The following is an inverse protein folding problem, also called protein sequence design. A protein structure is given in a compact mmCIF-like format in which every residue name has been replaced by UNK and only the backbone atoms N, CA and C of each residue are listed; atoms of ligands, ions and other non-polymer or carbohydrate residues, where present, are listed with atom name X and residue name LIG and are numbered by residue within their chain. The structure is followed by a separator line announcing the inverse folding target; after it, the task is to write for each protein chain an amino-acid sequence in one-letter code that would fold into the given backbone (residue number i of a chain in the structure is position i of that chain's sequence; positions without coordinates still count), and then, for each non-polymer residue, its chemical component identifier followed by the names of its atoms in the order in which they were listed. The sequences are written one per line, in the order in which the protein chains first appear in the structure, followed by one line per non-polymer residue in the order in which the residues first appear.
data_IF_558084651903
#
_entry.id   IF_558084651903
#
_cell.length_a   1.000
_cell.length_b   1.000
_cell.length_c   1.000
_cell.angle_alpha   90.00
_cell.angle_beta   90.00
_cell.angle_gamma   90.00
#
_symmetry.space_group_name_H-M   'P 1'
#
loop_
_entity.id
_entity.type
_entity.pdbx_description
1 polymer ?
#
# COMPACT_ATOMS: atom_id res chain seq x y z
N UNK A 1 36.50 25.14 -6.45
CA UNK A 1 36.91 24.78 -4.68
C UNK A 1 35.84 25.74 -3.77
N UNK A 2 36.25 24.76 -2.77
CA UNK A 2 36.17 24.91 -1.44
C UNK A 2 35.01 24.47 -0.66
N UNK A 3 34.67 23.27 -0.09
CA UNK A 3 34.01 23.02 1.24
C UNK A 3 33.90 24.20 2.41
N UNK A 4 32.37 24.73 2.88
CA UNK A 4 32.47 24.57 4.28
C UNK A 4 31.27 24.07 5.03
N UNK A 5 31.42 22.94 5.75
CA UNK A 5 30.55 22.30 6.71
C UNK A 5 30.88 23.46 7.79
N UNK A 6 29.04 23.82 8.74
CA UNK A 6 29.02 23.36 9.98
C UNK A 6 27.75 22.90 10.46
N UNK A 7 27.49 21.99 11.35
CA UNK A 7 26.51 21.33 11.75
C UNK A 7 25.59 21.58 12.96
N UNK A 8 24.56 22.09 13.08
CA UNK A 8 23.89 22.20 14.43
C UNK A 8 22.99 21.60 14.35
N UNK A 9 22.51 20.33 15.47
CA UNK A 9 21.08 19.96 15.16
C UNK A 9 20.40 20.10 17.13
N UNK A 10 19.69 20.25 17.83
CA UNK A 10 19.16 18.98 17.70
C UNK A 10 17.75 19.38 17.75
N UNK A 11 16.35 18.46 17.47
CA UNK A 11 15.28 18.06 18.12
C UNK A 11 14.23 18.89 18.37
N UNK A 12 13.29 19.08 17.04
CA UNK A 12 11.81 18.75 17.24
C UNK A 12 11.21 17.64 16.61
N UNK A 13 10.78 16.32 16.98
CA UNK A 13 10.33 15.24 16.68
C UNK A 13 8.64 15.57 15.45
N UNK A 14 9.00 16.14 14.39
CA UNK A 14 8.08 16.13 13.49
C UNK A 14 8.28 14.79 12.40
N UNK A 15 7.36 13.76 12.83
CA UNK A 15 7.15 12.65 12.04
C UNK A 15 7.37 12.95 10.72
N UNK A 16 7.80 12.50 9.90
CA UNK A 16 7.33 12.97 8.10
C UNK A 16 6.24 11.85 8.25
N UNK A 17 5.05 12.29 8.03
CA UNK A 17 3.60 11.52 7.62
C UNK A 17 4.02 11.32 6.19
N UNK A 18 4.11 9.88 6.13
CA UNK A 18 4.43 9.47 5.11
C UNK A 18 3.23 9.84 3.91
N UNK A 19 3.77 9.74 3.02
CA UNK A 19 2.29 10.69 1.75
C UNK A 19 1.91 9.04 1.62
N UNK A 20 0.48 9.71 1.69
CA UNK A 20 -0.76 8.66 1.21
C UNK A 20 -0.43 8.61 -0.08
N UNK A 21 -0.68 6.71 -0.42
CA UNK A 21 -0.71 6.63 -1.87
C UNK A 21 -2.14 5.93 -1.86
N UNK A 22 -2.63 6.19 -2.65
CA UNK A 22 -4.03 5.80 -3.41
C UNK A 22 -4.05 5.54 -4.52
N UNK A 23 -3.68 4.44 -5.05
CA UNK A 23 -4.10 3.84 -6.64
C UNK A 23 -5.42 4.07 -6.86
N UNK A 24 -5.77 4.54 -7.61
CA UNK A 24 -7.22 4.72 -8.25
C UNK A 24 -7.18 3.99 -9.65
N UNK A 25 -8.61 2.92 -9.58
CA UNK A 25 -8.67 2.09 -10.80
C UNK A 25 -10.71 2.08 -10.61
N UNK A 26 -11.40 2.99 -11.37
CA UNK A 26 -12.58 3.29 -11.72
C UNK A 26 -13.10 1.85 -12.03
N UNK A 27 -14.42 1.16 -11.39
CA UNK A 27 -15.74 1.18 -12.21
C UNK A 27 -16.82 0.63 -11.06
N UNK A 28 -18.00 1.02 -11.18
CA UNK A 28 -19.29 1.39 -10.76
C UNK A 28 -20.00 0.17 -10.80
N UNK A 29 -20.88 -0.09 -9.63
CA UNK A 29 -22.36 -1.29 -9.32
C UNK A 29 -22.50 -0.76 -8.16
N UNK A 30 -24.16 -1.47 -7.68
CA UNK A 30 -25.04 -0.71 -6.78
C UNK A 30 -25.42 -1.87 -5.45
N UNK A 31 -25.61 -1.49 -4.69
CA UNK A 31 -26.15 -2.01 -3.29
C UNK A 31 -26.23 -3.35 -2.95
N UNK A 32 -25.45 -4.27 -2.58
CA UNK A 32 -25.61 -5.22 -1.51
C UNK A 32 -24.91 -4.85 -0.12
N UNK A 33 -25.80 -5.53 0.43
CA UNK A 33 -26.26 -5.22 2.38
C UNK A 33 -24.52 -5.06 2.70
N UNK A 34 -23.84 -4.14 3.53
CA UNK A 34 -22.81 -4.27 3.50
C UNK A 34 -22.28 -5.08 4.94
N UNK A 35 -21.48 -6.32 4.42
CA UNK A 35 -21.26 -6.75 6.09
C UNK A 35 -20.00 -5.54 6.81
N UNK A 36 -20.41 -5.46 8.06
CA UNK A 36 -19.68 -4.32 8.87
C UNK A 36 -18.02 -4.73 8.43
N UNK A 37 -17.29 -3.35 8.44
CA UNK A 37 -15.94 -3.64 7.82
C UNK A 37 -15.40 -4.04 8.86
N UNK A 38 -14.28 -5.62 8.62
CA UNK A 38 -13.63 -5.44 9.71
C UNK A 38 -12.07 -5.56 9.39
N UNK A 39 -11.45 -4.89 10.43
CA UNK A 39 -9.81 -4.83 10.24
C UNK A 39 -9.27 -6.40 10.60
N UNK A 40 -8.60 -7.48 9.60
CA UNK A 40 -7.25 -8.66 10.44
C UNK A 40 -6.06 -8.02 9.65
N UNK A 41 -5.47 -8.76 10.51
CA UNK A 41 -3.82 -9.03 10.25
C UNK A 41 -3.98 -9.70 8.51
N UNK A 42 -2.81 -9.47 8.03
CA UNK A 42 -2.62 -9.99 6.63
C UNK A 42 -2.50 -11.45 6.89
N UNK A 43 -3.07 -12.40 5.63
CA UNK A 43 -2.98 -13.86 5.34
C UNK A 43 -1.54 -14.16 5.68
N UNK A 44 -0.90 -14.98 6.86
CA UNK A 44 0.38 -15.53 7.21
C UNK A 44 0.74 -15.56 5.70
N UNK A 45 0.57 -16.61 4.93
CA UNK A 45 0.76 -17.21 3.55
C UNK A 45 1.41 -15.86 2.82
N UNK A 46 0.73 -14.97 2.44
CA UNK A 46 1.01 -14.38 1.89
C UNK A 46 1.86 -12.74 2.58
N UNK A 47 1.75 -13.02 3.45
CA UNK A 47 2.65 -11.95 4.62
C UNK A 47 4.27 -12.68 4.41
N UNK A 48 4.56 -13.87 4.52
CA UNK A 48 5.65 -14.85 4.57
C UNK A 48 6.38 -14.40 3.52
N UNK A 49 5.28 -14.69 2.45
CA UNK A 49 5.89 -15.04 0.89
C UNK A 49 6.24 -13.28 -0.03
N UNK A 50 5.79 -12.36 0.54
CA UNK A 50 6.11 -10.78 0.23
C UNK A 50 7.55 -10.29 0.94
N UNK A 51 7.41 -10.84 2.51
CA UNK A 51 8.50 -10.95 3.48
C UNK A 51 10.17 -11.34 2.73
N UNK A 52 9.50 -13.20 2.26
CA UNK A 52 10.83 -13.68 1.78
C UNK A 52 11.49 -12.65 0.40
N UNK A 53 10.27 -12.38 -0.45
CA UNK A 53 10.72 -11.62 -1.90
C UNK A 53 11.20 -10.66 -1.35
N UNK A 54 11.15 -9.42 -0.65
CA UNK A 54 11.33 -8.48 -0.44
C UNK A 54 12.22 -7.80 0.90
N UNK A 55 12.76 -8.76 1.58
CA UNK A 55 13.22 -8.07 2.82
C UNK A 55 12.50 -7.06 3.65
N UNK A 56 11.45 -6.92 3.34
CA UNK A 56 10.56 -5.74 4.69
C UNK A 56 9.91 -6.92 5.74
N UNK A 57 9.35 -5.68 6.59
CA UNK A 57 9.06 -6.23 7.35
C UNK A 57 7.42 -5.90 7.69
N UNK A 58 6.59 -7.17 7.16
CA UNK A 58 4.91 -6.95 7.29
C UNK A 58 3.97 -6.97 8.31
N UNK A 59 4.41 -7.15 9.28
CA UNK A 59 3.69 -7.64 10.76
C UNK A 59 2.54 -6.93 11.13
N UNK A 60 2.97 -5.67 11.52
CA UNK A 60 2.14 -4.61 11.42
C UNK A 60 1.02 -4.09 10.61
N UNK A 61 1.01 -4.88 9.10
CA UNK A 61 0.11 -4.77 8.33
C UNK A 61 -1.45 -4.68 8.62
N UNK A 62 -2.20 -4.17 8.59
CA UNK A 62 -3.59 -4.38 8.39
C UNK A 62 -4.76 -4.14 7.37
N UNK A 63 -5.45 -5.26 7.12
CA UNK A 63 -6.27 -5.17 5.60
C UNK A 63 -7.89 -4.95 6.62
N UNK A 64 -8.62 -4.01 6.19
CA UNK A 64 -9.37 -3.90 6.18
C UNK A 64 -11.02 -4.33 5.13
N UNK A 65 -11.33 -5.34 5.19
CA UNK A 65 -12.23 -5.72 4.48
C UNK A 65 -13.63 -5.62 4.71
N UNK A 66 -14.23 -5.16 3.28
CA UNK A 66 -15.55 -4.82 3.08
C UNK A 66 -15.70 -3.28 3.64
N UNK A 67 -14.82 -2.67 3.44
CA UNK A 67 -14.24 -1.03 3.51
C UNK A 67 -15.15 -0.55 2.62
N UNK A 68 -15.94 0.95 2.99
CA UNK A 68 -16.58 1.60 2.05
C UNK A 68 -15.72 2.66 1.26
N UNK A 69 -14.43 2.94 1.84
CA UNK A 69 -13.57 3.50 1.57
C UNK A 69 -13.28 3.91 0.29
N UNK A 70 -13.06 2.75 -0.01
CA UNK A 70 -12.35 2.62 -1.92
C UNK A 70 -13.44 3.55 -2.77
N UNK A 71 -14.63 3.14 -2.34
CA UNK A 71 -15.66 3.40 -3.06
C UNK A 71 -15.62 4.74 -3.42
N UNK A 72 -15.22 6.18 -1.80
CA UNK A 72 -15.12 7.73 -2.19
C UNK A 72 -14.56 7.67 -2.76
N UNK A 73 -12.99 7.04 -3.52
CA UNK A 73 -12.00 7.46 -4.70
C UNK A 73 -12.20 7.04 -5.94
N UNK A 74 -13.55 6.42 -5.94
CA UNK A 74 -13.80 5.28 -7.57
C UNK A 74 -13.05 4.45 -7.38
N UNK A 75 -12.20 3.70 -6.36
CA UNK A 75 -11.13 2.73 -6.27
C UNK A 75 -12.24 1.05 -5.72
N UNK A 76 -11.59 0.54 -6.25
CA UNK A 76 -11.43 -1.62 -5.82
C UNK A 76 -11.48 -1.40 -4.44
N UNK A 77 -10.10 -1.05 -3.99
CA UNK A 77 -9.10 -1.34 -2.84
C UNK A 77 -8.01 -0.31 -3.06
N UNK A 78 -7.31 -0.10 -2.48
CA UNK A 78 -6.05 1.24 -1.84
C UNK A 78 -5.44 0.57 -0.91
N UNK A 79 -3.70 0.49 -1.15
CA UNK A 79 -2.57 0.50 0.21
C UNK A 79 -2.48 2.04 0.86
N UNK A 80 -2.40 2.28 2.02
CA UNK A 80 -2.04 3.64 2.86
C UNK A 80 -1.22 3.23 3.79
N UNK A 81 0.13 3.47 3.67
CA UNK A 81 1.01 3.81 4.98
C UNK A 81 0.90 1.86 5.36
N UNK A 82 0.31 1.32 6.19
CA UNK A 82 0.54 0.21 6.64
C UNK A 82 -1.08 0.06 6.41
N UNK A 83 -2.14 0.07 5.90
CA UNK A 83 -3.28 -0.28 6.06
C UNK A 83 -3.73 -0.74 4.62
N UNK A 84 -4.20 -1.95 4.31
CA UNK A 84 -5.11 -2.08 3.27
C UNK A 84 -6.59 -2.00 3.32
N UNK A 85 -7.26 -1.26 1.66
CA UNK A 85 -8.56 -1.45 2.50
C UNK A 85 -8.88 -2.00 0.82
N UNK A 86 -10.13 -2.91 1.27
CA UNK A 86 -10.41 -3.72 0.33
C UNK A 86 -11.96 -3.67 0.12
N UNK A 87 -12.78 -3.45 -1.11
CA UNK A 87 -13.97 -3.30 -1.22
C UNK A 87 -15.19 -4.72 -0.81
N UNK A 88 -16.27 -4.72 -0.93
CA UNK A 88 -16.90 -6.04 -0.56
C UNK A 88 -16.70 -6.94 -2.01
N UNK A 89 -16.09 -8.63 -1.82
CA UNK A 89 -15.45 -9.02 -2.91
C UNK A 89 -14.48 -8.50 -3.35
N UNK A 90 -13.70 -7.88 -3.30
CA UNK A 90 -12.53 -7.40 -4.16
C UNK A 90 -11.12 -8.23 -3.28
N UNK A 91 -11.09 -9.08 -2.42
CA UNK A 91 -9.97 -9.82 -1.84
C UNK A 91 -8.90 -10.09 -3.00
N UNK A 92 -9.31 -10.84 -4.45
CA UNK A 92 -8.43 -11.12 -5.34
C UNK A 92 -7.58 -9.54 -5.57
N UNK A 93 -7.88 -9.12 -4.84
CA UNK A 93 -6.76 -7.38 -4.97
C UNK A 93 -5.55 -7.31 -3.77
N UNK A 94 -5.62 -8.00 -2.74
CA UNK A 94 -4.90 -7.86 -1.53
C UNK A 94 -3.86 -8.39 -1.99
N UNK A 95 -2.86 -9.29 -3.45
CA UNK A 95 -1.48 -9.16 -3.06
C UNK A 95 -0.81 -8.06 -3.99
N UNK A 96 -1.41 -7.99 -5.20
CA UNK A 96 -1.20 -6.28 -5.75
C UNK A 96 -1.49 -5.26 -4.88
N UNK A 97 -1.97 -5.04 -3.53
CA UNK A 97 -1.78 -3.49 -2.85
C UNK A 97 -1.11 -4.10 -1.73
N UNK A 98 -0.66 -5.33 -1.30
CA UNK A 98 0.62 -5.69 -0.80
C UNK A 98 2.03 -5.37 -1.14
N UNK A 99 1.82 -5.52 -2.48
CA UNK A 99 3.19 -5.30 -3.36
C UNK A 99 3.20 -3.48 -2.95
N UNK A 100 2.22 -2.36 -3.43
CA UNK A 100 2.63 -1.31 -3.17
C UNK A 100 2.76 -1.16 -1.61
N UNK A 101 2.14 -1.54 -0.43
CA UNK A 101 2.56 -1.25 1.09
C UNK A 101 4.40 -1.60 1.06
N UNK A 102 4.78 -3.15 0.23
CA UNK A 102 6.27 -3.03 0.29
C UNK A 102 7.28 -1.93 -0.71
N UNK A 103 6.94 -1.61 -1.68
CA UNK A 103 7.38 -0.17 -2.32
C UNK A 103 7.35 0.51 -1.47
N UNK A 104 6.58 1.36 -0.65
CA UNK A 104 6.27 1.92 0.00
C UNK A 104 7.27 2.04 1.20
N UNK A 105 7.30 0.91 1.65
CA UNK A 105 8.52 0.38 2.76
C UNK A 105 10.02 0.39 2.43
N UNK A 106 10.15 0.54 1.27
CA UNK A 106 11.14 0.49 0.38
C UNK A 106 11.95 1.98 0.02
N UNK A 107 10.51 2.86 0.25
CA UNK A 107 11.35 4.37 -0.26
C UNK A 107 10.86 4.06 -1.81
N UNK A 108 10.73 3.20 -2.76
CA UNK A 108 10.74 3.26 -4.18
C UNK A 108 9.59 3.81 -4.47
N UNK A 109 8.40 4.06 -4.05
CA UNK A 109 7.47 5.15 -4.30
C UNK A 109 7.53 6.57 -4.04
N UNK A 110 8.34 7.21 -4.84
CA UNK A 110 8.67 8.56 -4.75
C UNK A 110 7.33 9.76 -5.10
N UNK A 111 6.86 10.57 -4.66
CA UNK A 111 5.61 11.37 -5.31
C UNK A 111 5.95 11.84 -6.73
N UNK A 112 5.15 11.47 -7.53
CA UNK A 112 5.61 12.28 -9.20
C UNK A 112 4.08 13.30 -9.51
N UNK A 113 3.02 12.76 -8.56
CA UNK A 113 2.26 14.14 -8.97
C UNK A 113 1.62 13.93 -7.13
N UNK A 114 -0.19 15.26 -7.23
CA UNK A 114 -0.64 14.93 -6.09
C UNK A 114 -2.07 15.01 -6.58
N UNK A 115 -2.55 14.11 -5.82
CA UNK A 115 -4.08 14.68 -6.13
C UNK A 115 -4.85 14.92 -5.10
N UNK A 116 -5.68 15.58 -5.37
CA UNK A 116 -6.15 15.80 -3.93
C UNK A 116 -5.44 16.19 -2.53
N UNK A 117 -4.05 17.03 -2.53
CA UNK A 117 -3.40 17.24 -1.55
C UNK A 117 -2.51 15.08 -1.43
N UNK A 118 -3.10 14.34 -1.94
CA UNK A 118 -2.19 12.74 -1.65
C UNK A 118 -1.07 12.91 -2.43
N UNK A 119 -0.04 13.03 -2.07
CA UNK A 119 1.19 12.49 -3.12
C UNK A 119 1.54 11.16 -3.79
N UNK A 120 1.37 10.73 -4.63
CA UNK A 120 0.70 9.97 -5.68
C UNK A 120 2.56 9.29 -6.58
N UNK A 121 2.80 8.02 -6.66
CA UNK A 121 3.30 7.60 -7.90
C UNK A 121 2.44 7.32 -9.04
N UNK A 122 2.28 7.85 -10.35
CA UNK A 122 1.79 6.98 -11.19
C UNK A 122 2.36 6.34 -12.58
N UNK A 123 3.94 6.24 -11.59
CA UNK A 123 4.38 4.81 -12.63
C UNK A 123 4.44 3.90 -13.26
N UNK A 124 3.70 2.94 -14.35
CA UNK A 124 2.72 2.08 -14.89
C UNK A 124 4.38 0.75 -14.55
N UNK A 125 5.55 1.23 -14.46
CA UNK A 125 6.47 -0.41 -14.12
C UNK A 125 6.45 -0.15 -12.43
N UNK A 126 6.31 0.98 -11.90
CA UNK A 126 5.91 0.50 -9.91
C UNK A 126 4.51 -0.52 -10.24
N UNK A 127 3.78 0.02 -11.12
CA UNK A 127 2.22 -0.58 -10.74
C UNK A 127 2.42 -2.61 -11.25
N UNK A 128 3.07 -2.42 -12.27
CA UNK A 128 3.39 -4.00 -12.89
C UNK A 128 4.75 -4.73 -11.60
N UNK A 129 5.20 -3.92 -11.09
CA UNK A 129 5.42 -4.62 -10.10
C UNK A 129 5.22 -5.05 -8.77
N UNK A 130 4.22 -4.19 -8.81
CA UNK A 130 3.56 -4.82 -7.74
C UNK A 130 2.55 -5.85 -7.40
N UNK A 131 2.06 -5.91 -8.84
CA UNK A 131 1.16 -6.98 -9.91
C UNK A 131 2.19 -8.08 -9.20
N UNK A 132 3.74 -8.37 -9.97
CA UNK A 132 4.64 -9.35 -10.30
C UNK A 132 4.89 -10.01 -8.43
N UNK A 133 5.16 -9.04 -7.71
CA UNK A 133 5.80 -9.35 -6.46
C UNK A 133 4.32 -9.92 -5.76
N UNK A 134 3.24 -9.54 -6.03
CA UNK A 134 1.68 -9.61 -5.36
C UNK A 134 1.93 -11.52 -5.78
N UNK A 135 1.98 -11.69 -6.92
CA UNK A 135 2.03 -13.02 -7.52
C UNK A 135 2.80 -14.00 -6.93
N UNK A 136 4.04 -13.61 -6.88
CA UNK A 136 5.25 -14.13 -6.15
C UNK A 136 5.00 -14.65 -5.00
N UNK A 137 4.35 -13.46 -4.28
CA UNK A 137 4.39 -13.71 -3.12
C UNK A 137 3.27 -14.58 -2.82
N UNK A 138 2.04 -14.77 -3.34
CA UNK A 138 1.48 -15.83 -2.91
C UNK A 138 1.91 -17.06 -3.34
N UNK A 139 2.79 -17.46 -4.78
CA UNK A 139 3.70 -18.56 -4.72
C UNK A 139 4.88 -19.21 -3.30
N UNK A 140 5.12 -17.88 -3.15
CA UNK A 140 6.79 -18.27 -1.83
C UNK A 140 5.97 -18.50 -0.55
N UNK A 141 4.46 -18.09 -0.37
CA UNK A 141 4.16 -17.90 0.55
C UNK A 141 3.69 -19.59 1.00
N UNK A 142 3.17 -20.60 0.11
CA UNK A 142 2.84 -22.01 -0.10
C UNK A 142 3.79 -22.75 0.41
N UNK A 143 5.30 -22.46 0.27
CA UNK A 143 6.26 -23.86 0.73
C UNK A 143 6.88 -22.96 1.89
#
# INVERSE_FOLDING_TARGET
MGFNQLVTKPSRSTHPQQPRLVQRRCASVPGKRMAAPHSRSLPPRLRRGMEKLTGVNLANVRVHYNSPKPALVQAHAYAQGKDIYLSPGQEKHLPHELGHIAQQALGMVKPTTEVNGVAVNDDPKLEQQATDWGEMAVRLGGG
#
